data_IF_068373097514
#
_entry.id   IF_068373097514
#
_cell.length_a   1.000
_cell.length_b   1.000
_cell.length_c   1.000
_cell.angle_alpha   90.00
_cell.angle_beta   90.00
_cell.angle_gamma   90.00
#
_symmetry.space_group_name_H-M   'P 1'
#
loop_
_entity.id
_entity.type
_entity.pdbx_description
1 polymer ?
#
# COMPACT_ATOMS: atom_id res chain seq x y z
N UNK A 1 3.55 5.34 19.03
CA UNK A 1 2.84 4.31 18.43
C UNK A 1 3.42 4.56 16.69
N UNK A 2 3.64 3.37 16.48
CA UNK A 2 3.67 3.01 15.25
C UNK A 2 3.38 2.04 14.37
N UNK A 3 2.46 2.30 13.05
CA UNK A 3 1.43 1.52 13.07
C UNK A 3 1.98 1.52 11.09
N UNK A 4 1.88 0.18 10.53
CA UNK A 4 1.91 -0.10 8.94
C UNK A 4 0.88 -0.74 8.56
N UNK A 5 0.39 -0.61 7.21
CA UNK A 5 -0.82 -1.29 6.64
C UNK A 5 -1.15 -0.94 5.14
N UNK A 6 -2.12 -1.63 5.09
CA UNK A 6 -2.58 -0.93 3.37
C UNK A 6 -3.64 0.35 3.47
N UNK A 7 -2.98 1.55 2.47
CA UNK A 7 -2.74 2.36 2.18
C UNK A 7 -4.44 2.28 2.77
N UNK A 8 -5.89 2.10 2.02
CA UNK A 8 -6.67 1.97 2.14
C UNK A 8 -7.50 2.29 3.66
N UNK A 9 -6.68 1.25 4.23
CA UNK A 9 -7.01 0.82 6.27
C UNK A 9 -6.31 2.07 6.76
N UNK A 10 -5.02 2.56 6.60
CA UNK A 10 -4.30 2.93 7.35
C UNK A 10 -4.70 4.53 6.91
N UNK A 11 -5.50 4.88 5.52
CA UNK A 11 -6.24 6.33 5.30
C UNK A 11 -7.81 6.57 6.27
N UNK A 12 -8.20 5.88 6.40
CA UNK A 12 -9.30 5.93 7.24
C UNK A 12 -9.19 5.59 8.73
N UNK A 13 -8.03 5.96 9.04
CA UNK A 13 -7.86 6.01 10.53
C UNK A 13 -7.27 7.42 11.47
N UNK A 14 -6.88 8.09 10.13
CA UNK A 14 -5.93 9.60 9.72
C UNK A 14 -6.91 10.66 9.29
N UNK A 15 -6.70 11.62 10.65
CA UNK A 15 -7.33 13.07 10.48
C UNK A 15 -6.26 13.98 9.89
N UNK A 16 -4.78 13.91 10.36
CA UNK A 16 -3.45 14.56 10.24
C UNK A 16 -2.72 14.04 9.35
N UNK A 17 -1.69 14.62 8.27
CA UNK A 17 -0.45 13.93 8.21
C UNK A 17 0.75 14.99 8.37
N UNK A 18 1.99 14.04 8.48
CA UNK A 18 3.11 15.06 8.90
C UNK A 18 3.74 15.49 7.53
N UNK A 19 3.74 16.91 7.67
CA UNK A 19 4.39 17.67 6.65
C UNK A 19 5.70 18.02 7.50
N UNK A 20 6.56 18.84 6.45
CA UNK A 20 7.90 19.43 6.82
C UNK A 20 7.50 20.56 8.01
N UNK A 21 6.58 20.98 8.43
CA UNK A 21 6.47 22.34 9.16
C UNK A 21 5.52 21.44 10.41
N UNK A 22 5.14 20.16 10.23
CA UNK A 22 4.25 19.38 11.79
C UNK A 22 3.06 19.01 10.86
N UNK A 23 2.40 17.84 11.66
CA UNK A 23 0.74 18.19 11.71
C UNK A 23 0.27 19.22 10.94
N UNK A 24 -0.32 18.76 9.79
CA UNK A 24 -1.27 19.27 8.83
C UNK A 24 -2.90 18.46 8.66
N UNK A 25 -4.25 19.16 8.80
CA UNK A 25 -5.26 17.85 7.72
C UNK A 25 -4.77 17.05 6.83
N UNK A 26 -5.33 16.06 7.09
CA UNK A 26 -4.95 14.51 5.65
C UNK A 26 -6.21 15.33 4.77
N UNK A 27 -5.07 15.30 3.78
CA UNK A 27 -5.35 15.85 2.17
C UNK A 27 -5.54 14.12 1.22
N UNK A 28 -7.22 13.59 1.26
CA UNK A 28 -7.63 12.02 1.22
C UNK A 28 -7.01 12.00 -0.46
N UNK A 29 -7.78 12.94 -0.94
CA UNK A 29 -8.02 12.77 -2.50
C UNK A 29 -6.49 13.03 -3.08
N UNK A 30 -5.23 13.70 -2.49
CA UNK A 30 -4.30 13.79 -3.47
C UNK A 30 -3.64 12.06 -2.64
N UNK A 31 -3.79 11.41 -2.05
CA UNK A 31 -2.89 10.33 -1.61
C UNK A 31 -3.99 9.63 -2.42
N UNK A 32 -5.32 9.37 -3.05
CA UNK A 32 -6.29 8.25 -3.46
C UNK A 32 -5.14 8.35 -4.78
N UNK A 33 -5.27 9.63 -5.30
CA UNK A 33 -4.23 9.87 -6.65
C UNK A 33 -3.21 9.44 -6.97
N UNK A 34 -2.57 9.70 -5.92
CA UNK A 34 -1.24 9.02 -6.10
C UNK A 34 -0.85 7.21 -5.78
N UNK A 35 -1.95 6.68 -5.11
CA UNK A 35 -2.43 5.33 -4.73
C UNK A 35 -2.44 4.80 -6.28
N UNK A 36 -3.41 5.57 -6.93
CA UNK A 36 -3.60 5.29 -8.47
C UNK A 36 -2.41 5.17 -9.13
N UNK A 37 -1.70 6.37 -9.57
CA UNK A 37 0.04 6.31 -9.71
C UNK A 37 0.58 5.21 -9.56
N UNK A 38 0.61 4.59 -8.32
CA UNK A 38 1.62 3.70 -7.93
C UNK A 38 1.14 2.40 -8.26
N UNK A 39 -0.12 2.35 -8.29
CA UNK A 39 -0.82 1.27 -8.19
C UNK A 39 -1.01 0.67 -10.04
N UNK A 40 -0.86 2.12 -10.88
CA UNK A 40 -0.31 1.64 -12.46
C UNK A 40 1.02 1.83 -12.67
N UNK A 41 2.20 1.96 -11.84
CA UNK A 41 2.71 1.40 -12.17
C UNK A 41 3.32 0.05 -11.10
N UNK A 42 2.31 -0.37 -11.06
CA UNK A 42 2.88 -2.00 -10.20
C UNK A 42 3.33 -2.35 -9.45
N UNK A 43 3.18 -1.17 -8.49
CA UNK A 43 4.23 -1.10 -6.93
C UNK A 43 3.21 -1.55 -5.96
N UNK A 44 3.02 -2.50 -4.82
CA UNK A 44 2.71 -3.10 -3.97
C UNK A 44 3.01 -1.48 -2.80
N UNK A 45 1.92 -1.42 -2.39
CA UNK A 45 1.93 -0.44 -1.45
C UNK A 45 2.00 -0.69 -0.08
N UNK A 46 2.73 -0.06 0.79
CA UNK A 46 2.66 0.14 2.23
C UNK A 46 2.45 1.58 2.55
N UNK A 47 1.23 1.78 3.49
CA UNK A 47 1.12 3.22 4.45
C UNK A 47 1.77 2.80 5.88
N UNK A 48 2.22 3.95 6.60
CA UNK A 48 2.78 3.90 7.70
C UNK A 48 2.39 5.56 8.31
N UNK A 49 1.56 5.52 9.33
CA UNK A 49 1.39 6.43 10.15
C UNK A 49 1.89 6.10 11.82
N UNK A 50 1.54 7.12 12.74
CA UNK A 50 2.12 7.51 13.95
C UNK A 50 0.95 7.93 15.15
N UNK A 51 0.87 7.47 16.30
CA UNK A 51 0.48 8.31 17.23
C UNK A 51 1.16 8.86 17.92
N UNK A 52 1.42 10.07 19.11
CA UNK A 52 1.89 10.65 20.05
C UNK A 52 1.26 9.59 20.93
N UNK A 53 1.99 8.57 21.50
CA UNK A 53 2.05 8.30 23.38
C UNK A 53 1.66 9.02 24.33
N UNK A 54 0.78 8.66 24.74
CA UNK A 54 0.97 9.83 26.49
C UNK A 54 1.47 9.09 27.40
N UNK A 55 1.94 9.69 27.62
CA UNK A 55 2.79 9.69 28.73
C UNK A 55 2.59 8.49 30.06
N UNK A 56 1.28 9.04 30.75
CA UNK A 56 0.46 7.68 31.15
C UNK A 56 0.00 6.97 30.89
N UNK A 57 0.25 6.72 29.60
CA UNK A 57 -0.57 5.16 28.66
C UNK A 57 0.76 4.10 29.34
N UNK A 58 -0.03 2.91 29.94
CA UNK A 58 1.34 1.51 30.24
C UNK A 58 0.59 0.46 29.21
N UNK A 59 -0.49 0.52 28.58
CA UNK A 59 -1.13 -0.13 27.79
C UNK A 59 -1.23 0.05 26.40
N UNK A 60 -1.75 -0.49 25.34
CA UNK A 60 -1.75 -0.12 23.99
C UNK A 60 -2.54 -1.44 23.46
N UNK A 61 -4.08 -0.72 23.45
CA UNK A 61 -5.28 -1.57 22.85
C UNK A 61 -5.67 -1.41 21.73
N UNK A 62 -6.39 -2.14 20.21
CA UNK A 62 -6.96 -2.19 19.53
C UNK A 62 -7.56 -0.41 19.08
N UNK A 63 -8.44 0.01 20.47
CA UNK A 63 -9.30 0.80 20.12
C UNK A 63 -8.61 2.13 20.51
N UNK A 64 -7.30 2.22 20.83
CA UNK A 64 -6.43 3.32 20.86
C UNK A 64 -5.72 3.65 19.50
N UNK A 65 -5.81 2.61 18.75
CA UNK A 65 -5.22 2.94 17.21
C UNK A 65 -6.84 3.29 16.41
N UNK A 66 -7.96 3.07 16.20
CA UNK A 66 -8.85 3.68 15.64
C UNK A 66 -9.28 5.40 15.38
N UNK A 67 -8.43 5.85 15.89
CA UNK A 67 -8.49 7.52 15.75
C UNK A 67 -6.93 8.30 16.52
N UNK A 68 -6.60 9.74 15.55
CA UNK A 68 -5.72 10.12 16.05
C UNK A 68 -4.41 10.12 15.53
N UNK A 69 -4.49 9.11 14.67
CA UNK A 69 -3.28 9.13 13.66
C UNK A 69 -2.75 9.67 12.94
N UNK A 70 -1.25 10.22 12.62
CA UNK A 70 -0.35 11.58 11.89
C UNK A 70 -0.02 10.44 10.74
N UNK A 71 -0.86 10.69 9.53
CA UNK A 71 0.18 9.87 8.35
C UNK A 71 0.93 10.23 7.98
N UNK A 72 2.30 9.74 7.47
CA UNK A 72 3.61 9.73 7.52
C UNK A 72 4.12 9.57 6.16
N UNK A 73 3.42 8.57 5.22
CA UNK A 73 4.03 8.25 3.74
C UNK A 73 3.31 7.14 3.33
N UNK A 74 3.74 6.50 2.24
CA UNK A 74 3.55 5.51 1.32
C UNK A 74 4.64 5.07 1.16
N UNK A 75 5.22 3.59 1.06
CA UNK A 75 6.27 3.00 0.63
C UNK A 75 5.92 2.11 -0.73
N UNK A 76 6.66 2.59 -1.87
CA UNK A 76 5.96 1.65 -3.15
C UNK A 76 6.99 0.54 -3.32
N UNK A 77 6.83 -0.78 -3.14
CA UNK A 77 7.82 -1.63 -3.48
C UNK A 77 7.62 -2.42 -5.03
N UNK A 78 8.24 -2.34 -6.23
CA UNK A 78 8.50 -3.30 -7.12
C UNK A 78 8.75 -4.77 -6.53
N UNK A 79 7.81 -6.10 -7.11
CA UNK A 79 8.26 -7.36 -6.86
C UNK A 79 8.14 -7.95 -8.60
N UNK A 80 9.61 -7.68 -8.80
CA UNK A 80 9.70 -7.81 -10.13
C UNK A 80 9.15 -9.41 -10.67
N UNK A 81 8.75 -9.63 -11.50
CA UNK A 81 8.88 -11.14 -11.99
C UNK A 81 9.87 -11.97 -12.28
N UNK A 82 9.79 -13.10 -11.94
CA UNK A 82 11.03 -14.21 -11.83
C UNK A 82 11.49 -14.22 -13.47
N UNK A 83 12.70 -13.90 -14.19
CA UNK A 83 13.08 -14.34 -15.27
C UNK A 83 12.60 -15.55 -15.98
N UNK A 84 12.42 -16.88 -15.36
CA UNK A 84 12.02 -18.22 -15.57
C UNK A 84 10.52 -18.09 -15.95
N UNK A 85 10.10 -17.24 -15.24
CA UNK A 85 8.39 -17.16 -15.05
C UNK A 85 8.27 -16.76 -16.54
N UNK A 86 8.82 -15.56 -16.67
CA UNK A 86 8.67 -14.98 -18.70
C UNK A 86 9.21 -15.93 -20.03
N UNK A 87 9.98 -16.78 -19.92
CA UNK A 87 10.13 -17.76 -20.57
C UNK A 87 8.91 -18.88 -20.62
N UNK A 88 8.71 -19.04 -19.22
CA UNK A 88 7.82 -20.37 -19.15
C UNK A 88 6.36 -20.25 -19.98
N UNK A 89 6.03 -18.72 -19.80
CA UNK A 89 4.33 -18.23 -19.87
C UNK A 89 5.14 -18.10 -21.40
N UNK A 90 5.74 -17.56 -22.15
CA UNK A 90 6.16 -17.53 -23.53
C UNK A 90 6.23 -18.72 -24.44
N UNK A 91 6.71 -19.76 -23.69
CA UNK A 91 6.66 -21.20 -24.37
C UNK A 91 5.22 -21.87 -24.19
N UNK A 92 4.64 -21.72 -23.16
CA UNK A 92 3.50 -21.96 -23.21
C UNK A 92 2.25 -21.60 -24.40
N UNK A 93 2.49 -20.07 -24.46
CA UNK A 93 1.56 -19.12 -25.21
C UNK A 93 1.70 -19.74 -26.80
N UNK A 94 3.24 -19.96 -26.96
CA UNK A 94 3.91 -20.84 -28.47
C UNK A 94 3.00 -21.94 -28.56
N UNK A 95 2.97 -22.55 -28.00
CA UNK A 95 2.46 -24.05 -27.30
C UNK A 95 0.78 -24.25 -27.61
N UNK A 96 0.34 -23.13 -27.68
CA UNK A 96 -1.28 -23.00 -27.68
C UNK A 96 -2.46 -23.18 -26.66
N UNK A 97 -0.88 -22.90 -25.38
CA UNK A 97 -1.99 -23.00 -23.89
C UNK A 97 -1.88 -22.23 -23.64
N UNK A 98 -3.42 -22.25 -22.91
CA UNK A 98 -4.13 -20.61 -22.37
C UNK A 98 -3.37 -20.76 -20.49
N UNK A 99 -3.12 -19.47 -20.78
CA UNK A 99 -2.20 -19.03 -19.28
C UNK A 99 -2.98 -18.24 -18.21
N UNK A 100 -3.74 -18.40 -17.04
CA UNK A 100 -4.23 -17.95 -16.33
C UNK A 100 -3.38 -17.46 -14.97
N UNK A 101 -3.29 -16.48 -14.43
CA UNK A 101 -2.98 -15.96 -13.22
C UNK A 101 -3.92 -15.89 -12.47
N UNK A 102 -3.66 -15.95 -10.77
CA UNK A 102 -4.09 -16.32 -9.87
C UNK A 102 -3.73 -15.35 -8.52
N UNK A 103 -3.85 -14.22 -8.57
CA UNK A 103 -3.46 -13.40 -7.26
C UNK A 103 -4.47 -13.06 -6.51
N UNK A 104 -4.35 -12.40 -5.05
CA UNK A 104 -5.07 -11.66 -4.42
C UNK A 104 -4.38 -10.35 -3.92
N UNK A 105 -4.17 -9.92 -5.05
CA UNK A 105 -3.54 -8.88 -5.30
C UNK A 105 -4.52 -7.78 -5.93
N UNK A 106 -4.48 -6.39 -5.30
CA UNK A 106 -5.61 -5.18 -5.98
C UNK A 106 -5.62 -5.47 -7.69
N UNK A 107 -6.80 -5.47 -8.43
CA UNK A 107 -6.84 -5.80 -9.87
C UNK A 107 -5.41 -4.52 -10.74
N UNK A 108 -5.57 -3.87 -10.60
CA UNK A 108 -4.58 -2.51 -11.26
C UNK A 108 -3.25 -3.40 -10.56
N UNK A 109 -2.79 -3.95 -9.65
CA UNK A 109 -1.54 -4.45 -9.52
C UNK A 109 -1.49 -5.33 -10.14
N UNK A 110 -2.46 -6.15 -10.04
CA UNK A 110 -2.25 -7.78 -11.02
C UNK A 110 -2.15 -7.56 -12.44
N UNK A 111 -2.90 -6.62 -12.23
CA UNK A 111 -2.48 -5.79 -14.71
C UNK A 111 -1.64 -6.09 -14.82
N UNK A 112 -0.80 -4.94 -14.06
CA UNK A 112 0.41 -4.52 -14.34
C UNK A 112 1.71 -5.45 -14.24
N UNK A 113 1.52 -6.42 -13.84
CA UNK A 113 2.04 -8.03 -13.77
C UNK A 113 1.62 -9.43 -14.43
N UNK A 114 1.02 -8.59 -15.54
CA UNK A 114 0.50 -9.79 -16.40
C UNK A 114 1.28 -9.84 -17.77
N UNK A 115 2.58 -10.50 -17.99
CA UNK A 115 3.28 -11.14 -18.81
C UNK A 115 2.44 -12.23 -19.78
#
# INVERSE_FOLDING_TARGET
>A
VLITGAPDVIFAMCREQMSRHGAVPFEAQYWEEEMARFARQGLRMVAAACKPASLDATTLNHEDLQEGLIFLGIAGMMDPPRPEAIDAIHACQTAGIRVKMITGDHPQTAMSRRY
#
